data_IF_932691616501
#
_entry.id   IF_932691616501
#
_cell.length_a   1.000
_cell.length_b   1.000
_cell.length_c   1.000
_cell.angle_alpha   90.00
_cell.angle_beta   90.00
_cell.angle_gamma   90.00
#
_symmetry.space_group_name_H-M   'P 1'
#
loop_
_entity.id
_entity.type
_entity.pdbx_description
1 polymer ?
#
# COMPACT_ATOMS: atom_id res chain seq x y z
N UNK A 1 28.16 2.21 -8.89
CA UNK A 1 26.44 2.44 -9.17
C UNK A 1 26.25 2.81 -10.51
N UNK A 2 25.47 2.22 -11.00
CA UNK A 2 24.88 3.18 -12.35
C UNK A 2 24.34 4.62 -11.82
N UNK A 3 24.25 5.49 -12.02
CA UNK A 3 23.55 6.55 -11.52
C UNK A 3 21.84 6.31 -11.57
N UNK A 4 21.39 7.36 -10.92
CA UNK A 4 19.73 7.53 -10.80
C UNK A 4 19.26 7.40 -12.30
N UNK A 5 18.16 6.50 -12.15
CA UNK A 5 17.40 6.19 -13.73
C UNK A 5 16.93 7.25 -14.69
N UNK A 6 16.27 8.36 -13.02
CA UNK A 6 15.64 9.61 -13.80
C UNK A 6 16.37 10.89 -13.21
N UNK A 7 16.02 11.83 -13.62
CA UNK A 7 16.46 13.43 -13.07
C UNK A 7 15.82 14.14 -12.02
N UNK A 8 16.52 14.28 -11.19
CA UNK A 8 16.43 15.10 -10.17
C UNK A 8 14.95 15.97 -10.05
N UNK A 9 14.92 16.49 -11.03
CA UNK A 9 13.80 17.42 -11.55
C UNK A 9 12.93 16.52 -11.59
N UNK A 10 12.44 14.89 -12.17
CA UNK A 10 11.38 14.41 -12.26
C UNK A 10 10.73 14.06 -10.85
N UNK A 11 11.75 13.77 -9.94
CA UNK A 11 11.80 13.58 -8.40
C UNK A 11 10.87 14.68 -8.20
N UNK A 12 11.45 16.12 -8.00
CA UNK A 12 10.60 17.06 -7.66
C UNK A 12 9.22 17.56 -8.13
N UNK A 13 8.87 17.33 -9.49
CA UNK A 13 8.11 16.86 -10.21
C UNK A 13 6.96 16.64 -9.75
N UNK A 14 6.99 15.11 -8.96
CA UNK A 14 6.05 13.71 -8.76
C UNK A 14 6.23 14.37 -6.81
N UNK A 15 6.97 15.22 -6.58
CA UNK A 15 6.78 15.06 -5.21
C UNK A 15 5.83 16.51 -4.78
N UNK A 16 6.42 17.84 -5.34
CA UNK A 16 5.87 18.78 -5.53
C UNK A 16 4.34 19.15 -6.70
N UNK A 17 4.85 18.59 -7.64
CA UNK A 17 4.12 19.14 -8.87
C UNK A 17 2.86 18.27 -8.66
N UNK A 18 2.81 16.95 -8.58
CA UNK A 18 2.16 15.83 -8.37
C UNK A 18 1.20 16.33 -6.83
N UNK A 19 1.76 16.89 -5.79
CA UNK A 19 1.41 17.16 -4.61
C UNK A 19 0.40 18.22 -4.94
N UNK A 20 1.06 19.61 -5.62
CA UNK A 20 0.28 20.48 -5.62
C UNK A 20 -1.03 20.69 -6.63
N UNK A 21 -0.93 19.45 -7.74
CA UNK A 21 -2.09 19.31 -8.28
C UNK A 21 -2.98 18.56 -7.76
N UNK A 22 -3.03 17.61 -7.29
CA UNK A 22 -3.74 16.78 -6.55
C UNK A 22 -4.59 17.59 -5.61
N UNK A 23 -4.04 18.81 -4.51
CA UNK A 23 -3.91 19.67 -3.75
C UNK A 23 -5.26 20.46 -4.46
N UNK A 24 -5.03 21.27 -5.52
CA UNK A 24 -5.84 21.87 -5.91
C UNK A 24 -7.10 21.32 -6.47
N UNK A 25 -6.60 20.15 -7.51
CA UNK A 25 -7.85 19.37 -8.26
C UNK A 25 -9.03 18.99 -6.79
N UNK A 26 -8.39 18.33 -5.62
CA UNK A 26 -9.35 17.75 -4.64
C UNK A 26 -10.19 19.15 -3.97
N UNK A 27 -9.15 20.38 -3.57
CA UNK A 27 -9.98 21.75 -2.94
C UNK A 27 -10.89 22.21 -3.75
N UNK A 28 -10.87 22.35 -5.26
CA UNK A 28 -11.81 22.55 -5.61
C UNK A 28 -13.13 21.61 -5.97
N UNK A 29 -12.80 20.28 -6.09
CA UNK A 29 -13.83 19.21 -6.00
C UNK A 29 -14.63 19.45 -4.14
N UNK A 30 -14.36 19.50 -3.65
CA UNK A 30 -14.61 20.35 -2.15
C UNK A 30 -15.50 21.54 -2.10
N UNK A 31 -14.96 22.24 -2.68
CA UNK A 31 -15.66 23.64 -3.10
C UNK A 31 -17.00 23.51 -4.09
N UNK A 32 -16.48 22.66 -4.98
CA UNK A 32 -17.88 22.13 -5.95
C UNK A 32 -19.15 21.18 -5.03
N UNK A 33 -18.05 20.52 -4.28
CA UNK A 33 -19.05 19.76 -3.30
C UNK A 33 -20.30 20.70 -2.20
N UNK A 34 -19.76 21.92 -1.71
CA UNK A 34 -19.98 22.81 -0.72
C UNK A 34 -21.06 23.63 -1.55
N UNK A 35 -20.66 23.74 -3.02
CA UNK A 35 -22.09 24.83 -3.78
C UNK A 35 -22.71 23.87 -4.41
N UNK A 36 -22.81 22.92 -4.29
CA UNK A 36 -23.64 22.10 -5.25
C UNK A 36 -24.55 21.38 -4.84
N UNK A 37 -23.56 20.60 -3.75
CA UNK A 37 -24.35 19.45 -2.72
C UNK A 37 -25.21 20.02 -1.60
N UNK A 38 -25.03 21.35 -1.36
CA UNK A 38 -25.65 21.94 0.08
C UNK A 38 -24.57 21.35 1.17
N UNK A 39 -23.44 21.12 0.83
CA UNK A 39 -22.72 19.80 2.58
C UNK A 39 -22.12 21.12 3.20
N UNK A 40 -22.32 20.73 4.63
CA UNK A 40 -21.87 21.68 5.39
C UNK A 40 -21.08 20.65 6.30
N UNK A 41 -19.59 21.25 6.39
CA UNK A 41 -18.82 20.64 7.30
C UNK A 41 -19.00 20.70 8.38
N UNK A 42 -19.74 19.74 9.23
CA UNK A 42 -19.90 19.51 11.12
C UNK A 42 -18.85 18.25 11.51
N UNK A 43 -18.58 19.01 12.68
CA UNK A 43 -17.85 17.26 13.17
C UNK A 43 -18.40 16.29 12.53
N UNK A 44 -19.66 15.83 12.82
CA UNK A 44 -20.12 14.63 12.42
C UNK A 44 -20.05 14.54 10.81
N UNK A 45 -20.05 15.31 9.87
CA UNK A 45 -19.52 15.04 8.48
C UNK A 45 -18.08 14.90 8.64
N UNK A 46 -17.47 15.60 9.25
CA UNK A 46 -15.88 15.76 8.99
C UNK A 46 -15.30 14.10 9.67
N UNK A 47 -16.06 13.26 10.77
CA UNK A 47 -15.79 12.33 10.86
C UNK A 47 -16.46 10.96 10.87
N UNK A 48 -17.39 11.27 10.27
CA UNK A 48 -18.41 10.22 9.61
C UNK A 48 -18.94 10.24 8.20
N UNK A 49 -18.44 11.44 7.71
CA UNK A 49 -19.14 11.48 6.56
C UNK A 49 -21.06 11.11 6.08
N UNK A 50 -21.61 11.51 7.34
CA UNK A 50 -23.06 11.29 7.99
C UNK A 50 -23.51 9.70 7.31
N UNK A 51 -22.70 8.57 7.31
CA UNK A 51 -22.58 7.50 6.83
C UNK A 51 -23.50 7.30 5.31
N UNK A 52 -23.07 8.10 4.65
CA UNK A 52 -23.68 8.67 3.24
C UNK A 52 -23.24 7.57 2.09
N UNK A 53 -21.64 7.13 2.35
CA UNK A 53 -20.90 6.59 1.53
C UNK A 53 -21.23 5.79 0.93
N UNK A 54 -21.88 4.93 -0.59
CA UNK A 54 -22.15 3.72 -1.24
C UNK A 54 -21.21 3.01 -0.92
N UNK A 55 -21.83 1.55 -0.82
CA UNK A 55 -21.07 0.00 -0.45
C UNK A 55 -19.89 0.14 -1.61
N UNK A 56 -19.03 0.30 -3.06
CA UNK A 56 -18.44 0.30 -4.10
C UNK A 56 -17.03 1.17 -3.34
N UNK A 57 -17.53 2.91 -3.25
CA UNK A 57 -17.22 3.39 -2.39
C UNK A 57 -15.84 3.15 -1.73
N UNK A 58 -17.02 2.91 -0.36
CA UNK A 58 -16.55 1.95 1.00
C UNK A 58 -15.50 0.89 0.95
N UNK A 59 -15.57 0.06 -0.18
CA UNK A 59 -14.76 -1.15 -0.80
C UNK A 59 -13.70 -0.59 -1.36
N UNK A 60 -13.79 0.03 -2.03
CA UNK A 60 -12.13 0.78 -3.21
C UNK A 60 -11.33 2.01 -1.53
N UNK A 61 -11.87 2.32 -0.74
CA UNK A 61 -11.45 3.19 0.26
C UNK A 61 -10.94 2.11 1.33
N UNK A 62 -11.20 0.80 1.63
CA UNK A 62 -11.13 -0.08 2.77
C UNK A 62 -9.95 -0.61 1.85
N UNK A 63 -9.55 -1.03 0.42
CA UNK A 63 -8.57 -1.46 -0.43
C UNK A 63 -7.96 -0.38 -0.31
N UNK A 64 -7.56 1.01 -0.70
CA UNK A 64 -7.30 1.65 -0.41
C UNK A 64 -6.65 2.41 0.60
N UNK A 65 -7.31 1.94 1.88
CA UNK A 65 -6.60 1.97 3.19
C UNK A 65 -5.53 1.26 3.79
N UNK A 66 -5.53 -0.11 2.88
CA UNK A 66 -4.87 -1.39 3.38
C UNK A 66 -3.19 -1.21 2.35
N UNK A 67 -3.42 -0.40 1.04
CA UNK A 67 -2.19 -0.52 0.31
C UNK A 67 -1.20 0.86 0.74
N UNK A 68 -0.30 0.44 1.49
CA UNK A 68 0.48 1.30 1.89
C UNK A 68 1.61 0.30 0.97
N UNK A 69 2.34 1.75 0.66
CA UNK A 69 4.07 1.71 -0.02
C UNK A 69 4.76 0.57 0.51
N UNK A 70 4.73 0.57 1.95
CA UNK A 70 5.71 -0.66 2.01
C UNK A 70 4.84 -1.97 2.02
N UNK A 71 3.64 -2.22 1.59
CA UNK A 71 2.88 -3.22 1.05
C UNK A 71 3.42 -3.35 -0.15
N UNK A 72 3.78 -2.70 -1.39
CA UNK A 72 3.79 -2.91 -2.79
C UNK A 72 5.29 -3.01 -2.50
N UNK A 73 6.18 -2.67 -1.80
CA UNK A 73 8.04 -2.71 -1.81
C UNK A 73 8.00 -4.19 -0.80
N UNK A 74 7.35 -4.12 0.14
CA UNK A 74 8.20 -4.99 1.17
C UNK A 74 7.42 -6.59 0.61
N UNK A 75 6.20 -6.82 0.19
CA UNK A 75 5.61 -7.69 -0.31
C UNK A 75 6.88 -8.17 -1.74
N UNK A 76 6.94 -7.17 -2.68
CA UNK A 76 7.63 -7.49 -4.10
C UNK A 76 9.22 -8.02 -3.46
N UNK A 77 9.74 -7.65 -2.40
CA UNK A 77 11.19 -7.68 -1.96
C UNK A 77 11.04 -9.53 -0.75
N UNK A 78 9.76 -9.48 -0.35
CA UNK A 78 9.76 -11.43 0.57
C UNK A 78 9.14 -11.99 -1.13
N UNK A 79 9.05 -11.32 -2.31
CA UNK A 79 8.64 -12.49 -3.41
C UNK A 79 10.20 -12.76 -3.90
N UNK A 80 10.59 -11.74 -3.80
CA UNK A 80 12.55 -12.05 -4.95
C UNK A 80 13.27 -13.16 -3.29
N UNK A 81 13.39 -13.15 -2.34
CA UNK A 81 13.79 -13.73 -1.43
C UNK A 81 13.28 -15.17 -1.26
N UNK A 82 11.60 -15.16 -1.07
CA UNK A 82 11.02 -16.60 -0.49
C UNK A 82 10.40 -17.20 -2.28
N UNK A 83 10.10 -16.52 -2.81
CA UNK A 83 9.41 -16.97 -4.12
C UNK A 83 7.98 -16.67 -3.76
N UNK A 84 6.94 -17.50 -4.67
CA UNK A 84 5.42 -17.34 -4.08
C UNK A 84 4.74 -17.36 -3.20
N UNK A 85 5.40 -18.35 -2.31
CA UNK A 85 4.94 -18.10 -0.81
C UNK A 85 4.85 -16.86 0.17
N UNK A 86 5.87 -16.30 -0.34
CA UNK A 86 5.99 -14.74 0.58
C UNK A 86 4.81 -13.92 0.32
N UNK A 87 4.53 -13.18 -0.97
CA UNK A 87 3.67 -12.56 -1.22
C UNK A 87 2.22 -13.27 -0.62
N UNK A 88 2.19 -14.47 -0.76
CA UNK A 88 1.17 -15.00 0.01
C UNK A 88 0.60 -14.63 1.47
N UNK A 89 1.64 -15.39 2.27
CA UNK A 89 1.82 -14.39 3.29
C UNK A 89 1.62 -12.73 3.85
N UNK A 90 2.39 -12.73 2.97
CA UNK A 90 2.21 -11.49 3.14
C UNK A 90 0.67 -10.87 3.00
N UNK A 91 -0.02 -10.97 1.96
CA UNK A 91 -1.45 -10.71 1.60
C UNK A 91 -2.39 -11.32 2.40
N UNK A 92 -2.30 -12.71 3.31
CA UNK A 92 -3.28 -13.19 3.71
C UNK A 92 -3.81 -12.71 5.16
N UNK A 93 -4.70 -11.74 4.96
CA UNK A 93 -5.17 -10.67 6.11
C UNK A 93 -6.70 -10.52 5.94
N UNK A 94 -7.47 -11.36 6.51
CA UNK A 94 -9.34 -11.14 6.59
C UNK A 94 -9.29 -10.69 7.77
N UNK A 95 -8.88 -11.14 9.06
CA UNK A 95 -9.67 -10.90 9.77
C UNK A 95 -9.59 -9.24 10.72
N UNK A 96 -9.33 -8.21 10.35
CA UNK A 96 -9.80 -7.51 10.20
C UNK A 96 -11.53 -7.15 9.95
N UNK A 97 -11.42 -7.52 8.68
CA UNK A 97 -12.78 -7.41 7.99
C UNK A 97 -13.70 -7.94 9.14
N UNK A 98 -13.61 -9.41 9.69
CA UNK A 98 -14.69 -9.61 10.67
C UNK A 98 -14.92 -8.74 11.58
N UNK A 99 -13.94 -8.62 12.56
CA UNK A 99 -13.92 -7.44 13.48
C UNK A 99 -15.15 -5.83 13.46
N UNK A 100 -14.62 -5.48 12.29
CA UNK A 100 -15.16 -4.37 11.41
C UNK A 100 -16.67 -4.26 11.35
N UNK A 101 -17.30 -5.77 11.38
CA UNK A 101 -18.44 -6.16 10.92
C UNK A 101 -18.97 -6.31 12.35
N UNK A 102 -18.17 -7.08 13.22
CA UNK A 102 -18.77 -7.26 15.07
C UNK A 102 -19.36 -6.04 15.50
N UNK A 103 -18.41 -4.97 15.44
CA UNK A 103 -17.91 -3.47 16.04
C UNK A 103 -19.73 -2.95 15.36
N UNK A 104 -19.42 -2.95 14.20
CA UNK A 104 -20.99 -2.62 13.45
C UNK A 104 -22.21 -2.57 13.83
N UNK A 105 -22.18 -4.13 14.09
CA UNK A 105 -23.26 -5.28 14.93
C UNK A 105 -23.53 -4.69 16.02
N UNK A 106 -22.61 -4.31 17.01
CA UNK A 106 -23.03 -4.25 18.59
C UNK A 106 -22.35 -2.98 18.98
N UNK A 107 -22.15 -1.92 18.26
CA UNK A 107 -21.80 -0.60 18.64
C UNK A 107 -21.70 0.41 17.43
N UNK A 108 -23.15 0.47 16.93
CA UNK A 108 -23.33 0.98 15.62
C UNK A 108 -23.23 2.68 15.59
N UNK A 109 -23.59 2.62 16.77
CA UNK A 109 -23.20 4.72 16.85
C UNK A 109 -21.98 4.74 17.72
N UNK A 110 -20.81 3.78 17.91
CA UNK A 110 -19.59 4.32 18.35
C UNK A 110 -18.79 5.32 17.39
N UNK A 111 -18.00 6.29 17.85
CA UNK A 111 -16.99 7.73 16.53
C UNK A 111 -15.67 6.97 16.95
N UNK A 112 -14.89 6.47 17.63
CA UNK A 112 -13.56 5.69 17.75
C UNK A 112 -13.80 4.49 18.47
N UNK A 113 -12.71 3.63 18.04
CA UNK A 113 -12.52 2.10 18.87
C UNK A 113 -12.25 2.39 20.72
N UNK A 114 -11.99 3.51 20.50
CA UNK A 114 -11.52 3.55 22.36
C UNK A 114 -12.80 4.02 22.94
N UNK A 115 -13.73 4.21 22.53
CA UNK A 115 -14.99 4.94 23.24
C UNK A 115 -15.60 2.86 23.53
N UNK A 116 -15.50 2.24 22.60
CA UNK A 116 -16.23 0.58 22.98
C UNK A 116 -14.63 0.12 23.81
N UNK A 117 -13.63 0.53 23.63
CA UNK A 117 -12.74 0.21 24.91
C UNK A 117 -13.23 0.55 26.25
N UNK A 118 -13.62 1.65 26.01
CA UNK A 118 -13.72 2.62 27.38
C UNK A 118 -15.23 1.53 27.97
N UNK A 119 -16.09 1.88 27.37
CA UNK A 119 -17.09 1.25 27.88
C UNK A 119 -17.21 -0.28 28.22
N UNK A 120 -16.32 -1.34 27.63
CA UNK A 120 -16.17 -2.16 28.28
C UNK A 120 -14.99 -2.67 29.32
N UNK A 121 -14.34 -2.03 28.64
CA UNK A 121 -13.43 -2.45 29.83
C UNK A 121 -13.08 -1.21 31.24
N UNK A 122 -13.21 -0.08 30.98
CA UNK A 122 -13.13 1.44 31.35
C UNK A 122 -11.88 1.92 31.35
N UNK A 123 -11.57 3.05 32.29
CA UNK A 123 -10.56 4.47 31.95
C UNK A 123 -9.52 3.86 31.86
N UNK A 124 -8.55 2.78 32.57
CA UNK A 124 -7.47 2.46 32.31
C UNK A 124 -7.11 2.13 31.29
N UNK A 125 -7.81 1.16 30.58
CA UNK A 125 -7.84 0.36 29.44
C UNK A 125 -7.60 0.85 28.51
N UNK A 126 -9.04 2.32 28.17
CA UNK A 126 -8.79 3.45 27.56
C UNK A 126 -7.68 4.03 27.34
N UNK A 127 -7.04 4.72 28.09
CA UNK A 127 -5.78 5.81 28.46
C UNK A 127 -4.60 4.74 27.76
N UNK A 128 -4.17 3.42 27.78
CA UNK A 128 -3.67 2.55 27.60
C UNK A 128 -3.56 2.78 25.57
N UNK A 129 -4.81 1.69 25.60
CA UNK A 129 -4.95 1.85 24.16
C UNK A 129 -5.08 3.50 23.08
N UNK A 130 -4.90 4.56 23.85
CA UNK A 130 -4.85 5.70 23.16
C UNK A 130 -3.94 5.70 23.22
N UNK A 131 -2.92 5.89 23.97
CA UNK A 131 -1.09 5.73 23.72
C UNK A 131 -0.65 4.84 22.38
N UNK A 132 -0.88 3.76 22.44
CA UNK A 132 -0.55 2.83 21.69
C UNK A 132 -1.37 2.92 20.31
N UNK A 133 -2.37 3.47 20.12
CA UNK A 133 -2.70 4.06 18.87
C UNK A 133 -2.18 5.02 18.42
N UNK A 134 -2.02 6.45 19.05
CA UNK A 134 -1.04 7.81 19.24
C UNK A 134 0.76 7.01 18.63
N UNK A 135 1.12 6.24 19.42
CA UNK A 135 2.51 5.78 18.83
C UNK A 135 2.45 5.17 17.39
N UNK A 136 1.54 4.23 17.55
CA UNK A 136 1.06 3.61 16.04
C UNK A 136 1.01 4.77 14.99
N UNK A 137 0.23 5.89 15.16
CA UNK A 137 -0.20 6.59 13.62
C UNK A 137 1.32 7.16 13.54
N UNK A 138 2.01 8.18 14.73
CA UNK A 138 3.55 8.53 14.39
C UNK A 138 4.72 7.61 13.84
N UNK A 139 4.71 6.33 14.34
CA UNK A 139 5.66 5.37 13.66
C UNK A 139 5.27 4.91 12.14
N UNK A 140 4.12 4.68 11.69
CA UNK A 140 3.64 4.30 11.05
C UNK A 140 3.60 5.44 9.76
N UNK A 141 3.83 6.84 10.28
CA UNK A 141 3.75 8.31 9.18
C UNK A 141 4.94 7.98 9.25
N UNK A 142 5.94 8.00 9.88
CA UNK A 142 7.48 8.04 9.93
C UNK A 142 8.04 7.26 9.33
N UNK A 143 7.37 5.80 8.80
CA UNK A 143 7.82 4.81 8.16
C UNK A 143 7.18 5.23 7.20
N UNK A 144 6.11 5.56 6.50
CA UNK A 144 5.90 5.63 5.32
C UNK A 144 6.81 6.73 4.29
N UNK A 145 6.60 7.87 5.07
CA UNK A 145 7.27 8.94 4.56
C UNK A 145 9.24 8.42 4.68
N UNK A 146 9.45 7.81 5.36
CA UNK A 146 10.72 7.46 5.07
C UNK A 146 11.12 6.37 3.89
N UNK A 147 10.43 5.26 3.40
CA UNK A 147 9.99 4.30 2.98
C UNK A 147 9.75 5.26 1.25
N UNK A 148 8.47 6.02 1.33
CA UNK A 148 8.78 6.88 -0.12
C UNK A 148 9.76 7.41 0.05
N UNK A 149 10.45 8.26 0.74
CA UNK A 149 11.23 9.04 0.24
C UNK A 149 12.70 8.31 -0.05
N UNK A 150 12.82 6.89 0.42
CA UNK A 150 14.23 6.09 0.42
C UNK A 150 13.77 6.00 -1.29
N UNK A 151 12.68 5.26 -2.04
CA UNK A 151 12.33 5.12 -3.24
C UNK A 151 12.87 6.30 -4.05
N UNK A 152 12.28 7.70 -3.93
CA UNK A 152 12.40 8.92 -4.94
C UNK A 152 13.84 8.94 -4.64
N UNK A 153 14.46 8.78 -3.58
CA UNK A 153 16.24 9.68 -3.36
C UNK A 153 16.23 7.96 -4.93
N UNK A 154 16.68 6.40 -4.35
CA UNK A 154 17.10 5.68 -5.78
C UNK A 154 16.64 6.00 -6.58
N UNK A 155 15.74 6.16 -7.14
CA UNK A 155 15.33 6.56 -8.40
C UNK A 155 15.54 7.87 -9.22
N UNK A 156 15.91 8.90 -8.22
CA UNK A 156 16.41 10.42 -9.09
C UNK A 156 17.60 10.85 -8.27
N UNK A 157 17.93 10.73 -7.49
CA UNK A 157 19.11 11.01 -6.64
C UNK A 157 18.48 12.39 -5.66
N UNK A 158 17.23 12.67 -5.40
CA UNK A 158 16.61 13.57 -4.11
C UNK A 158 16.98 13.40 -3.22
N UNK A 159 17.16 14.53 -2.25
CA UNK A 159 17.31 14.11 -0.99
C UNK A 159 16.29 13.63 -0.31
N UNK A 160 16.62 12.91 0.65
CA UNK A 160 15.50 11.38 1.28
C UNK A 160 14.98 12.78 2.50
N UNK A 161 16.10 13.46 3.04
CA UNK A 161 15.47 14.74 4.19
C UNK A 161 14.17 15.28 3.63
N UNK A 162 14.96 16.25 2.48
CA UNK A 162 14.09 16.78 1.71
C UNK A 162 12.61 16.35 1.33
N UNK A 163 12.58 15.27 0.99
CA UNK A 163 11.48 14.67 0.72
C UNK A 163 10.82 14.08 1.68
N UNK A 164 11.10 13.74 2.87
CA UNK A 164 10.19 13.56 3.76
C UNK A 164 9.33 14.48 4.12
N UNK A 165 9.91 15.91 4.50
CA UNK A 165 9.41 16.87 4.77
C UNK A 165 8.50 17.50 3.71
N UNK A 166 8.95 17.50 2.32
CA UNK A 166 8.22 18.06 1.31
C UNK A 166 6.55 16.92 1.18
N UNK A 167 6.84 15.73 1.32
CA UNK A 167 5.70 15.26 0.49
C UNK A 167 4.44 15.26 1.08
N UNK A 168 4.13 15.22 2.65
CA UNK A 168 2.95 15.38 3.23
C UNK A 168 2.44 16.98 2.84
N UNK A 169 2.99 18.31 2.14
CA UNK A 169 2.54 19.43 2.13
C UNK A 169 1.36 19.30 1.41
N UNK A 170 1.67 18.30 0.57
CA UNK A 170 0.44 18.54 -0.76
C UNK A 170 -0.95 17.72 0.16
N UNK A 171 -0.15 16.55 0.94
CA UNK A 171 -2.05 16.24 1.28
C UNK A 171 -2.63 17.27 2.45
N UNK A 172 -1.73 17.50 3.23
CA UNK A 172 -2.34 18.63 4.35
C UNK A 172 -3.16 19.22 3.68
N UNK A 173 -2.67 20.14 2.40
CA UNK A 173 -3.63 21.41 2.07
C UNK A 173 -5.20 20.86 1.87
N UNK A 174 -5.24 19.58 1.24
CA UNK A 174 -6.98 19.01 0.98
C UNK A 174 -7.26 17.89 1.59
N UNK A 175 -6.36 17.61 3.04
CA UNK A 175 -7.05 17.11 3.83
C UNK A 175 -7.74 18.41 4.59
N UNK A 176 -7.03 19.15 5.34
CA UNK A 176 -8.05 20.62 6.15
C UNK A 176 -9.02 20.72 5.65
N UNK A 177 -9.01 20.72 4.19
CA UNK A 177 -9.99 21.77 3.49
C UNK A 177 -10.89 20.67 3.23
N UNK A 178 -10.93 18.94 2.95
CA UNK A 178 -11.95 17.94 2.32
C UNK A 178 -12.53 17.44 3.38
N UNK A 179 -12.07 17.42 4.42
CA UNK A 179 -12.58 16.51 5.22
C UNK A 179 -12.43 14.45 4.78
N UNK A 180 -13.52 13.94 5.63
CA UNK A 180 -13.43 12.15 5.42
C UNK A 180 -14.01 12.09 4.02
N UNK A 181 -14.87 13.08 4.13
CA UNK A 181 -16.23 12.60 2.51
C UNK A 181 -14.95 13.19 0.93
N UNK A 182 -14.03 13.80 0.91
CA UNK A 182 -13.29 14.27 -0.42
C UNK A 182 -11.89 13.26 0.09
N UNK A 183 -11.72 12.89 0.90
CA UNK A 183 -10.72 11.58 1.16
C UNK A 183 -11.40 10.27 0.15
N UNK A 184 -12.37 10.17 0.59
CA UNK A 184 -12.96 9.01 0.02
C UNK A 184 -12.62 8.97 -1.75
N UNK A 185 -13.04 9.86 -2.09
CA UNK A 185 -13.11 10.18 -3.68
C UNK A 185 -11.34 10.63 -4.02
N UNK A 186 -11.01 10.88 -3.27
CA UNK A 186 -9.34 10.87 -3.66
C UNK A 186 -8.69 9.21 -3.46
N UNK A 187 -9.46 8.53 -2.53
CA UNK A 187 -8.90 7.34 -2.33
C UNK A 187 -9.34 6.23 -3.40
N UNK A 188 -10.24 6.75 -4.27
CA UNK A 188 -10.61 6.03 -5.23
C UNK A 188 -9.92 6.40 -6.54
N UNK A 189 -9.66 7.78 -6.69
CA UNK A 189 -8.38 8.39 -7.83
C UNK A 189 -7.27 7.41 -7.68
N UNK A 190 -6.58 7.25 -6.53
CA UNK A 190 -5.39 6.74 -5.77
C UNK A 190 -5.22 5.62 -6.33
N UNK A 191 -6.28 4.60 -5.99
CA UNK A 191 -6.56 2.99 -5.78
C UNK A 191 -6.59 2.49 -7.35
N UNK A 192 -7.05 3.51 -8.00
CA UNK A 192 -7.54 3.41 -10.00
C UNK A 192 -5.87 3.46 -11.06
N UNK A 193 -5.47 4.33 -10.16
CA UNK A 193 -3.94 4.63 -10.71
C UNK A 193 -3.02 3.07 -10.59
N UNK A 194 -3.14 2.82 -9.12
CA UNK A 194 -2.61 2.07 -8.30
C UNK A 194 -2.80 0.77 -9.65
N UNK A 195 -4.15 0.58 -10.03
CA UNK A 195 -4.28 -0.65 -10.60
C UNK A 195 -4.14 -0.70 -11.77
N UNK A 196 -4.21 0.46 -12.31
CA UNK A 196 -3.61 0.49 -14.09
C UNK A 196 -2.21 0.07 -14.05
N UNK A 197 -0.79 1.20 -12.94
CA UNK A 197 0.43 0.48 -13.00
C UNK A 197 0.58 -1.17 -12.84
N UNK A 198 -0.46 -1.43 -11.44
CA UNK A 198 -0.42 -3.18 -11.81
C UNK A 198 -0.35 -4.10 -12.88
N UNK A 199 -1.95 -3.40 -13.34
CA UNK A 199 -2.12 -3.54 -14.56
C UNK A 199 -1.23 -4.09 -15.50
N UNK A 200 -0.34 -2.80 -15.74
CA UNK A 200 0.45 -2.14 -17.15
C UNK A 200 1.88 -3.68 -17.00
N UNK A 201 2.67 -3.37 -15.31
CA UNK A 201 3.62 -4.36 -15.27
C UNK A 201 3.09 -5.77 -15.46
N UNK A 202 1.82 -6.41 -15.05
CA UNK A 202 1.80 -7.81 -15.58
C UNK A 202 1.62 -7.81 -17.03
N UNK A 203 0.75 -7.29 -17.67
CA UNK A 203 0.58 -7.14 -19.12
C UNK A 203 2.12 -7.65 -19.97
N UNK A 204 3.23 -6.46 -19.08
CA UNK A 204 4.33 -6.21 -19.51
C UNK A 204 5.09 -7.23 -19.55
N UNK A 205 5.52 -8.10 -18.35
CA UNK A 205 6.24 -9.11 -17.57
C UNK A 205 5.73 -10.01 -18.57
N UNK A 206 4.43 -10.43 -18.50
CA UNK A 206 3.66 -12.05 -19.10
C UNK A 206 3.04 -12.03 -20.31
N UNK A 207 3.32 -10.94 -21.52
CA UNK A 207 2.97 -10.84 -22.51
C UNK A 207 3.78 -10.07 -23.56
N UNK A 208 4.61 -9.05 -23.49
CA UNK A 208 5.48 -7.97 -24.06
C UNK A 208 6.86 -8.05 -24.10
N UNK A 209 7.38 -8.19 -22.47
CA UNK A 209 8.63 -8.58 -22.17
C UNK A 209 9.42 -9.37 -23.12
N UNK A 210 10.56 -8.49 -24.47
CA UNK A 210 11.50 -9.84 -24.95
C UNK A 210 12.06 -10.69 -23.95
N UNK A 211 12.46 -10.65 -22.78
CA UNK A 211 12.71 -11.46 -21.28
C UNK A 211 12.03 -12.37 -21.25
N UNK A 212 11.21 -12.47 -20.96
CA UNK A 212 9.82 -12.85 -19.85
C UNK A 212 9.05 -13.06 -20.94
N UNK A 213 8.02 -12.30 -21.35
CA UNK A 213 6.95 -12.53 -22.03
C UNK A 213 6.37 -13.46 -22.29
N UNK A 214 5.65 -14.34 -21.44
CA UNK A 214 5.07 -15.66 -21.16
C UNK A 214 5.04 -16.07 -19.82
N UNK A 215 4.03 -16.88 -18.74
CA UNK A 215 4.04 -17.04 -17.93
C UNK A 215 4.90 -18.78 -18.01
N UNK A 216 5.16 -19.42 -19.36
CA UNK A 216 5.44 -20.65 -19.48
C UNK A 216 6.98 -19.94 -19.06
N UNK A 217 7.50 -19.09 -19.82
CA UNK A 217 8.93 -18.85 -20.16
C UNK A 217 9.23 -17.92 -18.96
N UNK A 218 8.92 -17.42 -18.07
CA UNK A 218 8.62 -16.96 -16.56
C UNK A 218 8.91 -18.47 -15.82
N UNK A 219 8.71 -19.68 -16.03
CA UNK A 219 8.35 -20.80 -15.33
C UNK A 219 9.65 -21.25 -15.28
N UNK A 220 10.34 -21.44 -16.64
CA UNK A 220 11.56 -21.59 -16.70
C UNK A 220 12.82 -21.01 -16.47
N UNK A 221 12.74 -19.65 -16.26
CA UNK A 221 13.45 -19.01 -15.50
C UNK A 221 13.73 -19.39 -14.21
N UNK A 222 12.71 -19.49 -13.87
CA UNK A 222 12.55 -19.78 -12.11
C UNK A 222 13.31 -21.40 -12.00
N UNK A 223 12.61 -21.74 -12.60
CA UNK A 223 13.92 -23.16 -12.38
C UNK A 223 15.23 -23.30 -12.67
N UNK A 224 15.33 -22.05 -13.51
CA UNK A 224 17.00 -22.32 -14.18
C UNK A 224 17.36 -21.68 -12.90
N UNK A 225 16.84 -20.30 -12.22
CA UNK A 225 17.24 -19.86 -10.89
C UNK A 225 17.33 -20.58 -10.08
N UNK A 226 16.43 -21.59 -9.81
CA UNK A 226 16.50 -22.57 -8.45
C UNK A 226 17.80 -23.55 -8.41
N UNK A 227 17.98 -23.76 -9.85
CA UNK A 227 19.62 -24.70 -9.71
C UNK A 227 20.70 -23.64 -9.66
N UNK A 228 20.99 -21.95 -9.92
CA UNK A 228 21.90 -21.38 -9.98
C UNK A 228 21.89 -20.60 -8.30
N UNK A 229 20.90 -20.53 -7.82
CA UNK A 229 20.38 -19.46 -6.69
C UNK A 229 19.58 -20.22 -5.98
N UNK A 230 19.66 -21.42 -5.05
CA UNK A 230 18.43 -22.07 -4.43
C UNK A 230 17.96 -21.33 -3.04
N UNK A 231 16.21 -21.18 -3.38
CA UNK A 231 15.90 -20.53 -2.15
C UNK A 231 15.81 -21.14 -1.03
N UNK A 232 17.06 -20.84 0.04
CA UNK A 232 17.25 -21.22 1.57
C UNK A 232 15.95 -21.69 2.09
N UNK A 233 15.56 -23.02 2.70
CA UNK A 233 14.57 -23.53 3.36
C UNK A 233 12.97 -23.68 2.35
N UNK A 234 13.46 -22.92 0.81
CA UNK A 234 12.41 -23.68 0.01
C UNK A 234 12.25 -25.35 -0.50
N UNK A 235 11.16 -26.07 -0.99
CA UNK A 235 11.55 -27.58 -1.40
C UNK A 235 12.07 -27.09 -2.87
N UNK A 236 13.13 -27.82 -2.95
CA UNK A 236 14.23 -28.08 -4.19
C UNK A 236 14.80 -26.39 -4.67
N UNK A 237 14.61 -25.68 -3.38
CA UNK A 237 15.03 -24.44 -3.86
C UNK A 237 14.07 -23.42 -4.38
N UNK A 238 12.91 -23.97 -5.07
CA UNK A 238 12.17 -23.51 -5.82
C UNK A 238 11.35 -22.16 -5.38
N UNK A 239 11.76 -21.23 -6.15
CA UNK A 239 10.60 -19.52 -6.67
C UNK A 239 9.49 -20.03 -6.19
N UNK A 240 8.76 -21.20 -7.11
CA UNK A 240 7.14 -21.42 -7.25
C UNK A 240 6.27 -22.37 -6.46
N UNK A 241 7.62 -22.48 -5.36
CA UNK A 241 7.03 -23.64 -4.16
C UNK A 241 5.87 -23.14 -3.15
N UNK A 242 5.15 -23.72 -2.59
CA UNK A 242 4.16 -23.15 -1.25
C UNK A 242 4.87 -23.33 0.02
N UNK A 243 5.49 -24.52 0.25
CA UNK A 243 6.47 -25.33 1.09
C UNK A 243 8.20 -24.40 1.30
N UNK A 244 7.68 -23.74 1.96
CA UNK A 244 8.70 -22.45 2.52
C UNK A 244 8.91 -22.01 3.49
N UNK A 245 9.97 -22.30 4.66
CA UNK A 245 10.09 -22.21 5.88
C UNK A 245 9.92 -20.43 6.40
N UNK A 246 11.03 -20.52 5.80
CA UNK A 246 11.23 -18.63 5.86
C UNK A 246 10.11 -17.61 5.40
N UNK A 247 9.30 -18.66 3.95
CA UNK A 247 7.76 -17.80 4.05
C UNK A 247 7.04 -17.83 5.21
N UNK A 248 6.34 -19.24 5.79
CA UNK A 248 5.92 -19.02 6.88
C UNK A 248 6.10 -18.49 8.22
N UNK A 249 7.95 -18.78 8.41
CA UNK A 249 8.01 -17.78 9.62
C UNK A 249 7.79 -16.14 9.57
N UNK A 250 8.06 -15.53 7.97
CA UNK A 250 7.70 -13.96 8.08
C UNK A 250 6.01 -13.78 8.18
N UNK A 251 5.51 -14.82 7.27
CA UNK A 251 3.50 -14.87 7.75
C UNK A 251 3.71 -14.82 8.98
N UNK A 252 3.92 -15.79 10.11
CA UNK A 252 3.77 -15.35 11.64
C UNK A 252 4.16 -14.35 12.47
N UNK A 253 5.39 -13.60 11.80
CA UNK A 253 6.12 -12.41 11.77
C UNK A 253 4.93 -11.10 11.35
N UNK A 254 4.29 -11.24 10.21
CA UNK A 254 3.73 -10.01 9.31
C UNK A 254 2.25 -10.56 10.40
N UNK A 255 2.06 -11.52 10.37
CA UNK A 255 0.51 -11.62 11.65
C UNK A 255 1.01 -10.98 12.78
N UNK A 256 1.76 -10.96 13.50
CA UNK A 256 1.84 -10.37 15.00
C UNK A 256 2.32 -9.17 14.68
N UNK A 257 3.28 -8.64 14.16
CA UNK A 257 3.37 -7.12 14.16
C UNK A 257 2.57 -6.55 12.71
N UNK A 258 1.85 -6.74 11.84
CA UNK A 258 1.01 -5.49 11.23
C UNK A 258 -0.48 -5.77 11.93
N UNK A 259 -0.57 -6.92 12.74
CA UNK A 259 -1.69 -6.84 12.98
C UNK A 259 -2.11 -5.75 13.87
N UNK A 260 -0.73 -5.73 14.95
CA UNK A 260 -1.13 -4.71 16.04
C UNK A 260 -1.30 -3.45 15.52
N UNK A 261 -0.82 -3.13 14.60
CA UNK A 261 -0.69 -1.89 13.94
C UNK A 261 -1.81 -1.37 13.57
N UNK A 262 -2.60 -2.45 12.66
CA UNK A 262 -3.81 -2.23 12.04
C UNK A 262 -5.18 -2.31 12.95
N UNK A 263 -4.56 -2.88 14.34
CA UNK A 263 -6.14 -2.89 15.00
C UNK A 263 -6.17 -2.05 15.90
N UNK A 264 -4.85 -1.53 16.51
CA UNK A 264 -4.73 -0.04 17.62
C UNK A 264 -5.12 1.37 16.51
N UNK A 265 -4.95 1.31 15.42
CA UNK A 265 -4.97 2.37 14.35
C UNK A 265 -6.17 2.87 13.97
N UNK A 266 -6.58 4.12 14.49
CA UNK A 266 -7.95 4.49 14.29
C UNK A 266 -8.65 4.62 12.59
N UNK A 267 -7.48 5.36 12.16
CA UNK A 267 -8.06 5.36 10.62
C UNK A 267 -8.82 4.32 10.25
N UNK A 268 -8.11 2.48 10.62
CA UNK A 268 -8.87 1.91 9.89
C UNK A 268 -10.41 1.62 10.60
N UNK A 269 -10.48 1.65 11.89
CA UNK A 269 -11.64 1.67 12.59
C UNK A 269 -12.68 3.06 11.81
N UNK A 270 -12.22 3.98 11.67
CA UNK A 270 -13.03 5.34 11.30
C UNK A 270 -13.77 4.87 10.14
N UNK A 271 -12.70 4.40 8.97
CA UNK A 271 -13.59 3.88 7.70
C UNK A 271 -14.79 2.71 8.15
N UNK A 272 -14.54 1.85 8.92
CA UNK A 272 -15.99 1.11 9.56
C UNK A 272 -17.14 1.56 9.87
N UNK A 273 -16.22 2.36 10.97
CA UNK A 273 -17.47 3.36 11.63
C UNK A 273 -18.43 4.16 10.46
N UNK A 274 -17.52 4.67 9.56
CA UNK A 274 -18.07 5.36 8.48
C UNK A 274 -19.03 4.56 7.95
N UNK A 275 -18.66 3.52 7.64
CA UNK A 275 -20.06 2.51 6.69
C UNK A 275 -21.24 2.09 7.50
N UNK A 276 -22.32 2.14 6.24
CA UNK A 276 -23.43 2.02 7.21
C UNK A 276 -24.03 0.21 7.29
N UNK A 277 -24.36 0.08 8.20
CA UNK A 277 -24.99 -1.03 8.77
C UNK A 277 -25.33 -2.39 7.68
N UNK A 278 -26.16 -2.23 7.11
CA UNK A 278 -26.63 -2.73 5.97
C UNK A 278 -25.43 -3.03 4.54
N UNK A 279 -24.80 -2.48 4.50
CA UNK A 279 -23.90 -2.44 3.71
C UNK A 279 -22.20 -2.56 3.56
N UNK A 280 -21.70 -2.51 5.46
CA UNK A 280 -20.40 -2.71 5.86
C UNK A 280 -19.89 -4.13 5.69
N UNK A 281 -20.93 -5.50 5.70
CA UNK A 281 -20.49 -6.96 5.30
C UNK A 281 -19.96 -7.38 4.04
N UNK A 282 -20.63 -6.53 3.26
CA UNK A 282 -20.54 -6.91 1.69
C UNK A 282 -19.05 -6.06 1.51
N UNK A 283 -19.18 -4.38 1.69
CA UNK A 283 -17.99 -3.65 1.96
C UNK A 283 -16.72 -4.64 2.34
N UNK A 284 -16.92 -4.66 2.82
CA UNK A 284 -15.42 -5.67 3.55
C UNK A 284 -14.79 -6.52 3.34
N UNK A 285 -16.14 -7.54 3.16
CA UNK A 285 -15.56 -9.16 2.15
C UNK A 285 -15.00 -8.36 1.08
N UNK A 286 -15.83 -7.64 -0.40
CA UNK A 286 -15.51 -7.38 -1.34
C UNK A 286 -13.71 -6.66 -1.36
N UNK A 287 -14.14 -5.68 0.13
CA UNK A 287 -12.33 -5.31 0.02
C UNK A 287 -11.15 -5.69 0.29
N UNK A 288 -11.71 -6.88 1.43
CA UNK A 288 -10.47 -7.69 1.65
C UNK A 288 -10.25 -8.28 1.06
N UNK A 289 -10.85 -9.24 -0.17
CA UNK A 289 -10.65 -9.93 -0.92
C UNK A 289 -9.89 -9.39 -2.30
N UNK A 290 -10.30 -7.93 -2.46
CA UNK A 290 -10.08 -6.78 -3.60
C UNK A 290 -8.61 -6.58 -3.03
N UNK A 291 -8.09 -6.68 -1.77
CA UNK A 291 -6.82 -5.71 -1.09
C UNK A 291 -5.92 -7.15 -1.46
N UNK A 292 -6.08 -8.31 -1.06
CA UNK A 292 -5.08 -9.58 -1.38
C UNK A 292 -4.83 -9.54 -2.66
N UNK A 293 -5.70 -8.94 -4.07
CA UNK A 293 -4.83 -8.80 -5.58
C UNK A 293 -3.92 -8.07 -5.32
N UNK A 294 -3.96 -7.15 -4.80
CA UNK A 294 -2.92 -5.33 -4.83
C UNK A 294 -1.35 -6.18 -4.65
N UNK A 295 -0.84 -6.77 -3.49
CA UNK A 295 0.29 -6.97 -3.20
C UNK A 295 0.62 -8.37 -3.72
N UNK A 296 -0.17 -9.32 -3.68
CA UNK A 296 -0.23 -10.41 -4.21
C UNK A 296 0.24 -10.58 -6.02
N UNK A 297 -1.02 -9.76 -6.59
CA UNK A 297 -0.61 -9.79 -8.08
C UNK A 297 0.96 -9.24 -8.19
N UNK A 298 0.83 -7.64 -7.35
CA UNK A 298 2.48 -7.11 -7.58
C UNK A 298 3.32 -7.48 -7.90
N UNK A 299 3.57 -8.47 -6.72
CA UNK A 299 4.96 -9.24 -5.89
C UNK A 299 5.10 -10.53 -6.91
N UNK A 300 4.12 -11.13 -6.70
CA UNK A 300 3.97 -12.41 -7.87
C UNK A 300 4.62 -12.12 -9.27
N UNK A 301 4.21 -10.40 -9.68
CA UNK A 301 4.67 -10.10 -10.80
C UNK A 301 6.24 -9.59 -11.11
N UNK A 302 6.67 -8.57 -10.13
CA UNK A 302 7.64 -7.87 -10.28
C UNK A 302 9.00 -8.43 -9.37
N UNK A 303 8.64 -9.01 -8.45
CA UNK A 303 9.71 -9.06 -6.99
C UNK A 303 9.83 -10.77 -8.01
N UNK A 304 9.31 -11.91 -8.90
CA UNK A 304 9.76 -12.88 -9.08
C UNK A 304 10.18 -12.59 -11.07
N UNK A 305 9.63 -11.41 -11.15
CA UNK A 305 10.41 -10.72 -12.60
C UNK A 305 11.99 -10.02 -12.34
N UNK A 306 12.16 -9.82 -10.60
CA UNK A 306 13.70 -9.65 -10.38
C UNK A 306 14.65 -10.65 -10.42
N UNK A 307 13.74 -11.72 -9.79
CA UNK A 307 15.07 -13.09 -9.95
C UNK A 307 15.19 -13.29 -11.83
N UNK A 308 13.91 -13.58 -12.70
CA UNK A 308 14.00 -13.69 -13.96
C UNK A 308 15.17 -12.98 -14.74
N UNK A 309 15.09 -11.64 -14.20
CA UNK A 309 16.05 -10.51 -15.01
C UNK A 309 17.43 -10.72 -14.50
N UNK A 310 17.19 -11.42 -13.50
CA UNK A 310 18.62 -11.18 -12.45
C UNK A 310 19.77 -12.62 -13.30
N UNK A 311 18.37 -13.78 -13.42
CA UNK A 311 19.23 -14.69 -13.71
C UNK A 311 19.31 -15.15 -15.64
N UNK A 312 18.67 -13.60 -16.33
CA UNK A 312 18.66 -13.55 -17.75
C UNK A 312 19.79 -12.65 -17.80
N UNK A 313 20.36 -12.24 -16.87
CA UNK A 313 21.69 -11.16 -16.65
C UNK A 313 21.09 -9.65 -17.12
N UNK A 314 19.88 -9.46 -17.30
CA UNK A 314 19.10 -7.74 -17.43
C UNK A 314 19.17 -7.02 -16.34
N UNK A 315 19.24 -7.49 -15.18
CA UNK A 315 19.31 -7.21 -13.83
C UNK A 315 20.61 -7.14 -12.85
N UNK A 316 21.23 -6.18 -12.12
CA UNK A 316 22.28 -6.94 -11.47
C UNK A 316 21.99 -7.01 -10.19
N UNK A 317 22.06 -7.98 -9.39
CA UNK A 317 21.13 -9.14 -8.16
C UNK A 317 21.51 -7.62 -6.86
N UNK A 318 20.38 -7.08 -6.28
CA UNK A 318 20.29 -6.41 -5.64
C UNK A 318 21.26 -6.98 -4.14
N UNK A 319 21.60 -5.96 -3.46
CA UNK A 319 22.50 -6.09 -2.63
C UNK A 319 21.42 -6.10 -1.35
N UNK A 320 21.68 -6.68 -0.06
CA UNK A 320 21.07 -7.23 1.24
C UNK A 320 20.86 -6.04 1.77
N UNK A 321 21.05 -4.71 0.98
CA UNK A 321 20.51 -3.48 2.03
C UNK A 321 19.30 -3.52 1.08
N UNK A 322 19.73 -3.01 -0.44
CA UNK A 322 18.67 -2.93 -1.60
C UNK A 322 17.26 -3.72 -1.13
N UNK A 323 17.73 -4.73 -0.95
CA UNK A 323 16.22 -5.74 -0.97
C UNK A 323 15.76 -5.41 0.50
N UNK A 324 16.27 -5.20 1.95
CA UNK A 324 16.09 -4.91 2.58
C UNK A 324 14.91 -3.44 2.84
N UNK A 325 15.91 -2.79 1.99
CA UNK A 325 15.03 -1.06 1.54
C UNK A 325 14.31 -1.16 0.72
N UNK A 326 13.47 -2.54 0.22
CA UNK A 326 12.38 -2.51 -0.57
C UNK A 326 12.39 -2.22 -1.98
N UNK A 327 13.63 -1.50 -2.55
CA UNK A 327 13.78 -1.36 -3.65
C UNK A 327 13.95 -2.45 -4.73
N UNK A 328 13.59 -3.86 -4.73
CA UNK A 328 13.55 -4.87 -5.97
C UNK A 328 12.64 -4.68 -6.72
N UNK A 329 11.31 -3.96 -6.24
CA UNK A 329 10.57 -3.22 -7.37
C UNK A 329 10.45 -2.74 -8.18
N UNK A 330 11.40 -1.22 -7.59
CA UNK A 330 12.09 -0.19 -8.53
C UNK A 330 13.02 -0.64 -9.35
N UNK A 331 14.23 -1.36 -9.08
CA UNK A 331 14.83 -2.40 -9.87
C UNK A 331 14.07 -3.16 -11.03
N UNK A 332 13.68 -4.08 -10.83
CA UNK A 332 13.32 -4.49 -11.76
C UNK A 332 11.90 -4.12 -12.59
N UNK A 333 11.35 -2.91 -12.01
CA UNK A 333 10.83 -1.85 -12.92
C UNK A 333 11.74 -1.04 -14.18
N UNK A 334 12.55 -1.17 -13.46
CA UNK A 334 14.02 -0.18 -14.43
C UNK A 334 14.28 -0.52 -15.28
N UNK A 335 14.95 -2.41 -15.24
CA UNK A 335 15.32 -3.69 -15.66
C UNK A 335 14.52 -3.49 -16.79
N UNK A 336 13.23 -3.75 -16.94
CA UNK A 336 12.05 -4.17 -17.15
C UNK A 336 11.64 -2.96 -18.55
N UNK A 337 11.69 -1.99 -18.12
CA UNK A 337 11.19 -0.67 -18.81
C UNK A 337 11.67 0.20 -18.72
N UNK A 338 12.72 0.83 -18.45
CA UNK A 338 13.80 1.70 -18.54
C UNK A 338 13.10 2.50 -17.43
N UNK A 339 13.56 4.48 -18.21
CA UNK A 339 12.82 5.43 -17.56
C UNK A 339 10.99 5.46 -17.33
N UNK A 340 10.63 4.53 -17.97
CA UNK A 340 8.97 4.41 -17.95
C UNK A 340 8.71 3.76 -16.80
N UNK A 341 9.38 2.26 -16.53
CA UNK A 341 9.48 1.59 -15.28
C UNK A 341 9.76 2.09 -14.12
N UNK A 342 10.46 2.84 -13.74
CA UNK A 342 11.32 4.10 -12.83
C UNK A 342 10.23 5.39 -12.74
N UNK A 343 9.64 5.66 -13.88
CA UNK A 343 8.68 6.37 -13.70
C UNK A 343 7.09 6.20 -13.09
N UNK A 344 6.82 4.61 -13.45
CA UNK A 344 5.73 4.10 -13.09
C UNK A 344 5.72 3.55 -11.74
N UNK A 345 6.40 3.61 -11.00
CA UNK A 345 6.80 2.82 -9.56
C UNK A 345 6.93 4.37 -8.77
N UNK A 346 7.94 5.54 -9.36
CA UNK A 346 7.31 7.02 -8.53
C UNK A 346 6.06 7.08 -8.25
N UNK A 347 5.24 6.78 -9.21
CA UNK A 347 3.93 7.24 -9.09
C UNK A 347 3.33 6.48 -8.60
N UNK A 348 3.50 5.05 -8.72
CA UNK A 348 2.68 3.87 -7.67
C UNK A 348 3.16 4.56 -5.84
N UNK A 349 4.24 4.58 -5.67
CA UNK A 349 4.61 4.85 -4.99
C UNK A 349 4.52 5.79 -4.01
N UNK A 350 4.09 6.96 -4.91
CA UNK A 350 3.36 8.44 -4.48
C UNK A 350 2.09 8.44 -4.13
N UNK A 351 1.56 7.63 -5.04
CA UNK A 351 -0.08 7.61 -4.54
C UNK A 351 0.07 6.39 -3.59
N UNK A 352 0.08 5.06 -2.79
CA UNK A 352 0.68 4.73 -1.94
C UNK A 352 1.13 5.81 -0.64
N UNK A 353 1.48 6.39 -0.60
CA UNK A 353 1.96 7.33 0.24
C UNK A 353 1.17 8.46 0.73
N UNK A 354 1.16 9.38 -0.43
CA UNK A 354 -0.14 10.26 0.10
C UNK A 354 -1.18 9.93 0.57
N UNK A 355 -1.96 9.00 0.19
CA UNK A 355 -3.01 7.93 0.82
C UNK A 355 -2.81 7.71 2.37
N UNK A 356 -1.80 7.58 2.71
CA UNK A 356 -1.98 6.71 3.90
C UNK A 356 -1.88 8.35 4.79
N UNK A 357 -0.84 9.69 4.83
CA UNK A 357 -1.20 10.64 5.35
C UNK A 357 -2.84 10.95 5.08
N UNK A 358 -3.57 10.32 4.69
CA UNK A 358 -4.99 11.48 4.84
C UNK A 358 -5.52 10.95 6.09
N UNK A 359 -5.13 9.70 6.67
CA UNK A 359 -5.96 9.19 8.20
C UNK A 359 -5.33 9.42 9.13
#
# INVERSE_FOLDING_TARGET
MAGPPLEQGVGWGIVLGFGAFFAIVMSLLTLAQKRYLQEHQTSEMFMTAHRSVKTGLVASAVVSSWTWAATLLQSSSVAYKYGVSGPFWYASGLLFAILAVEVKRKAPNAHTFLEIVNARYGKATHIIFLIFGMLTNVIVTAMLLLGGSAVVNALTGVNTIACCFLLPLGVLVYTLFGGLKATFLTDYVHTSVIYIIILSFLFTVYASSDVIGSPGKMYDLLLDASIKNPVVDNEQGSYVTMASLQGIIFGIINIVGNFGTVFVDNAYWQRAIAARPSSTVKAYLIGGLSWFSIPFTLATTMGIAGVALVGAGKMDPPTDHEVSAGLVLPLAATALLGKAGAFAVMVLVFMAVTYVLLN
#
